data_IF_224645095276
#
_entry.id   IF_224645095276
#
_cell.length_a   1.000
_cell.length_b   1.000
_cell.length_c   1.000
_cell.angle_alpha   90.00
_cell.angle_beta   90.00
_cell.angle_gamma   90.00
#
_symmetry.space_group_name_H-M   'P 1'
#
loop_
_entity.id
_entity.type
_entity.pdbx_description
1 polymer ?
#
# COMPACT_ATOMS: atom_id res chain seq x y z
N UNK A 1 -7.03 11.63 -67.49
CA UNK A 1 -6.54 10.82 -66.75
C UNK A 1 -7.06 11.50 -64.93
N UNK A 2 -8.16 10.94 -64.31
CA UNK A 2 -7.80 11.47 -63.10
C UNK A 2 -7.43 10.61 -62.25
N UNK A 3 -7.20 11.59 -61.80
CA UNK A 3 -5.92 10.80 -60.52
C UNK A 3 -6.79 10.24 -59.02
N UNK A 4 -6.79 9.10 -58.61
CA UNK A 4 -7.77 9.01 -57.57
C UNK A 4 -6.77 8.75 -55.97
N UNK A 5 -7.14 9.74 -55.66
CA UNK A 5 -6.12 9.83 -54.12
C UNK A 5 -6.05 8.40 -53.03
N UNK A 6 -6.51 7.89 -52.95
CA UNK A 6 -6.55 6.76 -51.69
C UNK A 6 -5.92 7.67 -50.58
N UNK A 7 -6.67 8.17 -49.45
CA UNK A 7 -6.20 8.33 -48.24
C UNK A 7 -6.46 7.34 -47.84
N UNK A 8 -5.30 6.53 -47.30
CA UNK A 8 -5.13 5.38 -46.27
C UNK A 8 -5.87 5.89 -44.91
N UNK A 9 -6.49 5.92 -44.29
CA UNK A 9 -6.74 6.25 -43.18
C UNK A 9 -6.04 5.27 -41.79
N UNK A 10 -5.10 5.49 -41.49
CA UNK A 10 -4.52 3.89 -40.43
C UNK A 10 -5.05 4.48 -39.21
N UNK A 11 -6.25 4.14 -38.50
CA UNK A 11 -7.09 3.82 -37.49
C UNK A 11 -6.11 3.30 -36.91
N UNK A 12 -6.03 4.42 -35.87
CA UNK A 12 -5.03 4.19 -34.69
C UNK A 12 -6.11 3.80 -33.66
N UNK A 13 -5.72 2.56 -33.66
CA UNK A 13 -6.73 2.20 -32.20
C UNK A 13 -6.58 2.68 -30.65
N UNK A 14 -7.28 3.57 -30.59
CA UNK A 14 -6.70 4.22 -29.14
C UNK A 14 -6.85 2.67 -28.64
N UNK A 15 -5.08 3.08 -27.72
CA UNK A 15 -5.12 1.76 -26.49
C UNK A 15 -6.08 1.85 -25.37
N UNK A 16 -6.12 0.77 -25.08
CA UNK A 16 -7.45 0.79 -23.59
C UNK A 16 -6.78 0.94 -22.17
N UNK A 17 -7.25 1.91 -21.13
CA UNK A 17 -6.64 2.25 -20.20
C UNK A 17 -5.93 0.82 -19.47
N UNK A 18 -6.49 -0.17 -19.88
CA UNK A 18 -5.82 -1.50 -19.07
C UNK A 18 -4.36 -1.60 -19.83
N UNK A 19 -4.24 -1.48 -21.10
CA UNK A 19 -2.94 -1.57 -21.85
C UNK A 19 -1.84 -0.12 -21.41
N UNK A 20 -2.63 1.03 -21.04
CA UNK A 20 -2.08 2.24 -20.58
C UNK A 20 -1.53 1.37 -19.22
N UNK A 21 -2.58 0.98 -18.45
CA UNK A 21 -2.01 0.98 -16.86
C UNK A 21 -0.75 0.09 -16.79
N UNK A 22 -0.76 -1.04 -17.57
CA UNK A 22 0.31 -1.95 -17.98
C UNK A 22 1.47 -1.22 -17.88
N UNK A 23 1.37 -0.77 -18.88
CA UNK A 23 2.48 0.24 -19.28
C UNK A 23 3.42 1.36 -18.11
N UNK A 24 2.18 2.05 -17.85
CA UNK A 24 2.99 2.95 -16.36
C UNK A 24 3.46 2.13 -15.42
N UNK A 25 2.78 0.45 -14.93
CA UNK A 25 3.13 0.37 -14.03
C UNK A 25 4.57 -0.50 -14.23
N UNK A 26 5.04 -0.70 -15.45
CA UNK A 26 6.51 -1.06 -15.74
C UNK A 26 7.21 -0.16 -15.78
N UNK A 27 6.80 1.41 -16.25
CA UNK A 27 7.67 2.72 -16.39
C UNK A 27 7.37 3.17 -14.57
N UNK A 28 6.53 2.77 -13.90
CA UNK A 28 6.67 3.84 -12.32
C UNK A 28 7.90 2.71 -11.68
N UNK A 29 7.77 1.41 -12.01
CA UNK A 29 8.84 0.55 -11.11
C UNK A 29 9.85 1.38 -11.50
N UNK A 30 9.95 1.38 -12.86
CA UNK A 30 11.65 2.10 -12.94
C UNK A 30 12.11 3.14 -12.48
N UNK A 31 11.47 4.03 -11.76
CA UNK A 31 11.62 5.19 -11.16
C UNK A 31 12.12 4.76 -9.72
N UNK A 32 13.25 4.95 -9.23
CA UNK A 32 13.56 4.61 -7.95
C UNK A 32 13.22 5.79 -6.86
N UNK A 33 12.51 5.10 -6.20
CA UNK A 33 11.98 5.61 -4.70
C UNK A 33 11.90 5.12 -3.96
N UNK A 34 13.51 3.97 -3.38
CA UNK A 34 14.11 3.29 -2.39
C UNK A 34 14.30 4.00 -1.25
N UNK A 35 13.18 3.44 -0.29
CA UNK A 35 12.78 4.38 0.68
C UNK A 35 14.34 3.96 1.98
N UNK A 36 15.12 3.92 2.82
CA UNK A 36 15.67 5.14 2.35
C UNK A 36 16.77 5.55 1.34
N UNK A 37 17.31 6.48 0.68
CA UNK A 37 16.75 7.80 1.53
C UNK A 37 15.50 8.36 0.87
N UNK A 38 14.54 7.60 0.27
CA UNK A 38 13.57 8.14 -0.90
C UNK A 38 13.93 8.95 -1.75
N UNK A 39 13.67 9.99 -2.63
CA UNK A 39 13.20 10.43 -3.93
C UNK A 39 12.12 10.50 -4.33
N UNK A 40 11.09 10.42 -3.73
CA UNK A 40 9.54 10.44 -4.44
C UNK A 40 9.71 11.87 -5.12
N UNK A 41 9.80 12.75 -4.94
CA UNK A 41 10.17 13.87 -6.36
C UNK A 41 10.38 13.03 -7.55
N UNK A 42 10.65 12.22 -8.23
CA UNK A 42 10.49 11.37 -9.28
C UNK A 42 9.94 11.12 -9.51
N UNK A 43 8.94 10.27 -8.65
CA UNK A 43 7.50 10.03 -8.85
C UNK A 43 6.21 11.04 -9.18
N UNK A 44 6.96 12.50 -8.19
CA UNK A 44 6.09 13.21 -8.82
C UNK A 44 6.27 14.04 -10.11
N UNK A 45 7.35 14.06 -10.94
CA UNK A 45 8.16 14.29 -11.81
C UNK A 45 6.92 12.80 -12.93
N UNK A 46 6.83 11.77 -12.70
CA UNK A 46 6.32 10.20 -13.40
C UNK A 46 4.74 10.80 -13.57
N UNK A 47 4.19 11.28 -12.29
CA UNK A 47 2.78 11.96 -12.80
C UNK A 47 2.14 13.01 -12.91
N UNK A 48 3.23 13.83 -12.95
CA UNK A 48 3.27 15.12 -13.48
C UNK A 48 3.12 15.14 -15.34
N UNK A 49 3.96 14.29 -15.63
CA UNK A 49 3.65 14.13 -17.41
C UNK A 49 2.74 13.34 -17.66
N UNK A 50 2.51 12.65 -16.85
CA UNK A 50 0.80 11.98 -17.44
C UNK A 50 -0.12 13.25 -17.08
N UNK A 51 -0.62 14.00 -16.22
CA UNK A 51 -1.19 14.75 -16.23
C UNK A 51 -1.12 16.07 -16.70
N UNK A 52 -0.29 16.51 -16.89
CA UNK A 52 0.54 17.66 -18.47
C UNK A 52 0.02 16.54 -19.89
N UNK A 53 0.18 15.80 -20.01
CA UNK A 53 -0.48 15.04 -21.28
C UNK A 53 -2.21 14.60 -20.96
N UNK A 54 -3.00 14.81 -20.18
CA UNK A 54 -4.35 14.79 -19.68
C UNK A 54 -4.73 16.10 -19.65
N UNK A 55 -4.12 17.18 -19.89
CA UNK A 55 -4.57 18.29 -19.28
C UNK A 55 -5.30 18.44 -18.04
N UNK A 56 -4.92 17.77 -16.90
CA UNK A 56 -5.29 17.87 -15.61
C UNK A 56 -4.47 18.38 -14.76
N UNK A 57 -5.28 19.55 -14.17
CA UNK A 57 -4.76 20.41 -13.27
C UNK A 57 -3.77 19.59 -11.82
N UNK A 58 -2.98 19.90 -10.89
CA UNK A 58 -2.58 19.14 -10.08
C UNK A 58 -1.99 20.08 -9.40
N UNK A 59 -1.28 19.87 -7.99
CA UNK A 59 -0.50 20.64 -7.19
C UNK A 59 0.37 19.38 -7.02
N UNK A 60 1.65 20.22 -6.56
CA UNK A 60 2.69 18.72 -5.90
C UNK A 60 3.52 19.98 -4.80
N UNK A 61 4.27 19.36 -3.72
CA UNK A 61 5.45 19.41 -3.11
C UNK A 61 6.17 18.70 -2.20
N UNK A 62 7.28 19.46 -2.01
CA UNK A 62 8.15 18.74 -1.43
C UNK A 62 8.30 19.44 0.11
N UNK A 63 8.29 18.10 1.03
CA UNK A 63 7.83 18.82 2.40
C UNK A 63 9.38 18.47 2.76
N UNK A 64 10.11 17.74 2.41
CA UNK A 64 11.73 17.65 3.03
C UNK A 64 12.59 17.48 0.95
N UNK A 65 13.92 17.57 1.18
CA UNK A 65 14.59 17.72 -0.14
C UNK A 65 14.45 16.19 -1.05
N UNK A 66 13.76 15.89 -1.51
CA UNK A 66 13.72 14.50 -2.43
C UNK A 66 12.04 14.03 -1.90
N UNK A 67 11.75 14.66 -0.94
CA UNK A 67 10.37 14.16 -0.79
C UNK A 67 9.07 14.72 -1.25
N UNK A 68 8.67 14.85 -2.71
CA UNK A 68 7.97 14.60 -3.30
C UNK A 68 6.26 14.37 -2.89
N UNK A 69 5.25 14.86 -3.15
CA UNK A 69 4.02 14.21 -2.70
C UNK A 69 3.42 15.44 -3.77
N UNK A 70 1.98 14.94 -4.64
CA UNK A 70 1.28 15.50 -5.26
C UNK A 70 -0.11 14.79 -5.61
N UNK A 71 -0.95 15.75 -5.90
CA UNK A 71 -2.33 15.64 -6.00
C UNK A 71 -2.85 16.13 -7.29
N UNK A 72 -4.02 15.84 -7.49
CA UNK A 72 -4.93 16.43 -8.48
C UNK A 72 -6.65 15.98 -7.82
N UNK A 73 -7.37 16.94 -8.02
CA UNK A 73 -9.16 16.87 -7.88
C UNK A 73 -9.58 16.90 -9.08
N UNK A 74 -10.82 15.94 -9.14
CA UNK A 74 -11.51 15.87 -10.30
C UNK A 74 -13.07 16.64 -9.55
N UNK A 75 -13.36 18.01 -9.50
CA UNK A 75 -14.81 18.38 -8.84
C UNK A 75 -15.84 17.93 -9.35
N UNK A 76 -16.81 17.90 -8.19
CA UNK A 76 -18.03 16.80 -8.70
C UNK A 76 -19.42 17.49 -7.60
N UNK A 77 -20.34 16.70 -7.31
CA UNK A 77 -21.42 17.45 -6.66
C UNK A 77 -21.38 17.35 -4.98
N UNK A 78 -22.27 17.49 -4.15
CA UNK A 78 -22.12 17.79 -2.97
C UNK A 78 -22.04 16.42 -1.83
N UNK A 79 -22.11 15.51 -2.87
CA UNK A 79 -21.66 14.23 -1.63
C UNK A 79 -20.09 14.29 -1.05
N UNK A 80 -19.67 13.81 -0.03
CA UNK A 80 -18.42 13.48 0.59
C UNK A 80 -17.53 13.11 -0.08
N UNK A 81 -16.45 13.93 -0.65
CA UNK A 81 -15.38 13.11 -1.68
C UNK A 81 -14.90 11.79 -1.46
N UNK A 82 -14.22 11.50 -2.26
CA UNK A 82 -13.18 10.35 -2.12
C UNK A 82 -12.09 10.74 -2.57
N UNK A 83 -11.17 10.23 -1.59
CA UNK A 83 -9.74 10.38 -1.81
C UNK A 83 -8.93 8.33 -2.40
N UNK A 84 -8.19 8.77 -3.45
CA UNK A 84 -7.95 7.96 -4.07
C UNK A 84 -6.10 8.00 -3.17
N UNK A 85 -5.95 7.55 -2.28
CA UNK A 85 -4.63 7.41 -1.45
C UNK A 85 -3.46 6.45 -1.83
N UNK A 86 -2.36 6.65 -2.50
CA UNK A 86 -0.78 5.74 -2.53
C UNK A 86 0.12 6.55 -1.90
N UNK A 87 1.32 5.74 -1.64
CA UNK A 87 2.25 5.87 -1.21
C UNK A 87 3.49 5.47 -2.72
N UNK A 88 4.69 6.10 -2.41
CA UNK A 88 5.30 6.12 -4.21
C UNK A 88 6.39 5.77 -3.86
N UNK A 89 6.98 5.72 -2.18
CA UNK A 89 8.64 4.86 -1.76
C UNK A 89 8.28 3.31 -1.77
N UNK A 90 9.23 2.46 -1.68
CA UNK A 90 9.38 1.43 -1.63
C UNK A 90 10.89 0.89 -0.63
N UNK A 91 9.91 -0.23 0.09
CA UNK A 91 11.58 -0.83 0.63
C UNK A 91 12.48 -1.38 0.06
N UNK A 92 13.99 -1.39 0.53
CA UNK A 92 14.91 -1.84 -0.28
C UNK A 92 15.05 -3.16 -0.77
N UNK A 93 15.33 -3.48 -1.27
CA UNK A 93 15.50 -4.80 -2.44
C UNK A 93 17.00 -5.14 -2.88
N UNK A 94 17.40 -6.19 -2.18
CA UNK A 94 18.94 -6.91 -2.05
C UNK A 94 18.71 -8.10 -3.97
N UNK A 95 19.17 -7.23 -4.61
CA UNK A 95 19.53 -7.77 -5.87
C UNK A 95 19.91 -9.31 -6.03
N UNK A 96 20.57 -9.90 -4.98
CA UNK A 96 21.07 -11.27 -4.96
C UNK A 96 20.03 -12.13 -4.74
N UNK A 97 18.55 -11.46 -3.84
CA UNK A 97 17.46 -12.69 -4.23
C UNK A 97 16.62 -12.22 -4.62
N UNK A 98 16.53 -11.40 -5.86
CA UNK A 98 16.06 -11.64 -6.86
C UNK A 98 16.16 -12.32 -8.46
N UNK A 99 15.32 -12.52 -8.86
CA UNK A 99 15.23 -13.64 -10.43
C UNK A 99 15.83 -12.51 -11.55
N UNK A 100 15.32 -11.26 -11.45
CA UNK A 100 15.49 -10.00 -12.04
C UNK A 100 15.70 -8.94 -11.43
N UNK A 101 15.99 -7.72 -12.11
CA UNK A 101 16.50 -6.69 -11.55
C UNK A 101 15.16 -5.73 -11.05
N UNK A 102 15.29 -5.32 -9.45
CA UNK A 102 13.88 -4.87 -8.66
C UNK A 102 13.22 -3.68 -9.19
N UNK A 103 14.18 -3.20 -10.15
CA UNK A 103 13.50 -1.98 -10.44
C UNK A 103 13.38 -1.88 -12.24
N UNK A 104 13.61 -2.99 -12.89
CA UNK A 104 13.42 -3.60 -14.24
C UNK A 104 11.92 -3.19 -14.62
N UNK A 105 10.73 -3.48 -14.41
CA UNK A 105 9.29 -3.67 -14.33
C UNK A 105 9.16 -4.57 -15.56
N UNK A 106 10.09 -6.03 -15.53
CA UNK A 106 9.99 -6.27 -16.59
C UNK A 106 8.28 -7.23 -16.90
N UNK A 107 7.70 -6.92 -18.01
CA UNK A 107 6.68 -8.15 -17.90
C UNK A 107 7.29 -9.60 -18.09
N UNK A 108 6.66 -10.86 -17.44
CA UNK A 108 7.15 -12.06 -17.81
C UNK A 108 5.64 -12.89 -17.83
N UNK A 109 5.73 -13.86 -18.05
CA UNK A 109 4.25 -14.60 -18.15
C UNK A 109 3.32 -13.81 -17.79
N UNK A 110 2.85 -12.85 -17.96
CA UNK A 110 1.58 -12.31 -17.71
C UNK A 110 2.16 -11.62 -16.05
N UNK A 111 2.69 -11.40 -15.99
CA UNK A 111 3.39 -10.42 -14.61
C UNK A 111 4.41 -9.89 -14.66
N UNK A 112 3.85 -8.63 -13.93
CA UNK A 112 4.86 -7.43 -13.90
C UNK A 112 6.00 -7.63 -12.60
N UNK A 113 6.94 -7.81 -12.76
CA UNK A 113 8.11 -8.24 -11.68
C UNK A 113 8.91 -6.57 -11.29
N UNK A 114 9.18 -6.89 -10.10
CA UNK A 114 9.74 -5.67 -9.28
C UNK A 114 9.09 -5.13 -8.56
N UNK A 115 9.91 -4.59 -7.75
CA UNK A 115 9.74 -3.97 -6.57
C UNK A 115 8.91 -2.45 -6.46
N UNK A 116 7.77 -3.15 -5.40
CA UNK A 116 6.57 -2.07 -5.35
C UNK A 116 5.76 -2.32 -6.46
N UNK A 117 5.68 -3.82 -6.84
CA UNK A 117 4.58 -4.29 -8.07
C UNK A 117 3.26 -4.58 -7.27
N UNK A 118 3.84 -4.80 -5.99
CA UNK A 118 2.35 -5.32 -5.59
C UNK A 118 2.10 -3.93 -3.75
N UNK A 119 3.03 -3.70 -3.60
CA UNK A 119 3.04 -2.40 -2.41
C UNK A 119 3.81 -1.41 -3.16
N UNK A 120 3.35 0.22 -3.10
CA UNK A 120 1.73 0.07 -3.67
C UNK A 120 1.75 0.66 -5.21
N UNK A 121 2.91 0.52 -6.13
CA UNK A 121 3.28 1.26 -7.13
C UNK A 121 1.63 0.57 -8.20
N UNK A 122 1.60 -1.02 -7.82
CA UNK A 122 0.27 -1.57 -8.38
C UNK A 122 -0.98 -0.78 -8.62
N UNK A 123 -1.32 -0.80 -7.30
CA UNK A 123 -2.41 0.18 -6.57
C UNK A 123 -2.32 1.42 -7.30
N UNK A 124 -1.78 1.86 -7.03
CA UNK A 124 -1.15 3.05 -7.28
C UNK A 124 -1.75 3.66 -8.84
N UNK A 125 -0.92 2.97 -9.71
CA UNK A 125 -1.60 3.10 -10.87
C UNK A 125 -2.96 2.32 -11.32
N UNK A 126 -3.41 1.27 -10.32
CA UNK A 126 -4.94 1.44 -10.79
C UNK A 126 -5.74 2.69 -9.96
N UNK A 127 -5.07 3.45 -9.18
CA UNK A 127 -5.85 4.69 -8.87
C UNK A 127 -5.89 5.93 -9.83
N UNK A 128 -4.35 5.51 -10.88
CA UNK A 128 -4.46 6.58 -11.50
C UNK A 128 -5.18 6.33 -12.92
N UNK A 129 -5.47 5.21 -13.26
CA UNK A 129 -6.27 4.85 -14.80
C UNK A 129 -7.82 4.47 -13.48
N UNK A 130 -8.24 5.01 -12.74
CA UNK A 130 -9.24 5.13 -12.42
C UNK A 130 -10.02 6.53 -12.42
N UNK A 131 -8.93 7.60 -12.16
CA UNK A 131 -8.73 8.74 -12.12
C UNK A 131 -8.83 9.48 -13.61
N UNK A 132 -8.27 9.23 -14.00
CA UNK A 132 -8.02 8.90 -15.79
C UNK A 132 -9.69 8.67 -16.34
N UNK A 133 -9.81 8.05 -16.44
CA UNK A 133 -11.14 7.30 -16.78
C UNK A 133 -12.04 7.92 -16.73
N UNK A 134 -12.26 8.84 -15.04
CA UNK A 134 -13.27 9.42 -14.81
C UNK A 134 -13.02 10.87 -15.47
N UNK A 135 -11.75 11.14 -15.38
CA UNK A 135 -11.52 12.58 -16.48
C UNK A 135 -12.11 12.60 -18.06
N UNK A 136 -11.66 11.53 -18.51
CA UNK A 136 -11.78 11.19 -20.06
C UNK A 136 -13.19 10.75 -19.91
N UNK A 137 -14.24 10.22 -19.36
CA UNK A 137 -15.34 9.87 -19.66
C UNK A 137 -16.16 10.90 -20.08
N UNK A 138 -16.14 12.52 -18.94
CA UNK A 138 -16.67 13.52 -19.01
C UNK A 138 -17.50 13.53 -18.64
N UNK A 139 -18.21 12.59 -17.68
CA UNK A 139 -19.37 12.79 -17.25
C UNK A 139 -19.48 13.38 -15.77
N UNK A 140 -20.57 13.96 -15.25
CA UNK A 140 -20.68 14.47 -14.08
C UNK A 140 -20.63 13.83 -12.74
N UNK A 141 -19.72 14.15 -11.78
CA UNK A 141 -19.75 13.42 -10.79
C UNK A 141 -19.87 14.07 -9.83
N UNK A 142 -20.70 12.88 -8.76
CA UNK A 142 -21.50 13.20 -7.61
C UNK A 142 -20.79 13.74 -6.17
N UNK A 143 -19.64 13.56 -6.57
CA UNK A 143 -18.84 14.20 -5.41
C UNK A 143 -17.19 14.21 -6.05
N UNK A 144 -16.50 14.93 -5.11
CA UNK A 144 -15.31 15.24 -5.67
C UNK A 144 -14.20 13.56 -5.53
N UNK A 145 -13.32 13.79 -6.75
CA UNK A 145 -12.45 12.82 -6.50
C UNK A 145 -10.82 13.22 -6.60
N UNK A 146 -10.52 13.19 -5.72
CA UNK A 146 -9.08 13.33 -5.23
C UNK A 146 -7.92 12.13 -5.38
N UNK A 147 -7.04 12.09 -6.51
CA UNK A 147 -6.19 11.49 -6.40
C UNK A 147 -4.74 12.00 -5.83
N UNK A 148 -4.24 11.16 -4.62
CA UNK A 148 -2.85 11.55 -3.99
C UNK A 148 -2.06 10.67 -3.65
N UNK A 149 -0.65 10.90 -4.25
CA UNK A 149 0.50 10.18 -4.00
C UNK A 149 1.36 10.96 -3.04
N UNK A 150 1.66 10.31 -2.43
CA UNK A 150 2.81 10.69 -0.82
C UNK A 150 4.26 10.03 -0.77
N UNK A 151 4.62 10.80 -0.08
CA UNK A 151 6.25 9.92 0.19
C UNK A 151 6.17 9.06 1.50
N UNK A 152 6.82 8.82 1.62
CA UNK A 152 7.29 8.15 3.13
C UNK A 152 6.85 7.28 3.71
N UNK A 153 5.71 6.50 3.24
CA UNK A 153 4.75 5.71 3.64
C UNK A 153 5.42 4.31 5.17
N UNK A 154 6.76 4.02 4.14
CA UNK A 154 8.20 2.59 4.54
C UNK A 154 8.70 2.95 5.55
N UNK A 155 8.64 4.18 5.98
CA UNK A 155 9.56 4.68 6.83
C UNK A 155 8.62 6.00 7.75
N UNK A 156 7.21 5.60 7.66
CA UNK A 156 6.28 5.60 8.96
C UNK A 156 5.61 7.77 9.03
N UNK A 157 5.28 7.93 7.44
CA UNK A 157 4.92 8.53 6.61
C UNK A 157 5.13 10.75 7.06
N UNK A 158 6.23 10.45 7.92
CA UNK A 158 6.23 11.78 8.25
C UNK A 158 6.11 12.49 7.42
N UNK A 159 7.04 12.40 6.25
CA UNK A 159 7.51 13.37 5.07
C UNK A 159 6.23 13.55 3.87
N UNK A 160 5.29 12.59 4.14
CA UNK A 160 4.04 12.44 3.36
C UNK A 160 2.91 12.46 3.96
N UNK A 161 1.70 11.93 4.16
CA UNK A 161 0.67 12.14 4.70
C UNK A 161 0.49 12.47 5.95
N UNK A 162 1.45 12.52 6.97
CA UNK A 162 1.57 13.29 8.19
C UNK A 162 1.76 14.62 7.71
N UNK A 163 2.44 14.73 7.12
CA UNK A 163 2.87 16.35 6.99
C UNK A 163 1.80 17.21 6.40
N UNK A 164 1.41 16.25 5.07
CA UNK A 164 0.14 17.04 4.73
C UNK A 164 -1.05 17.14 5.46
N UNK A 165 -1.24 16.40 6.54
CA UNK A 165 -2.17 16.68 7.36
C UNK A 165 -1.96 17.82 8.21
N UNK A 166 -0.63 18.14 8.67
CA UNK A 166 -0.57 18.98 9.09
C UNK A 166 -0.33 20.50 8.35
N UNK A 167 0.27 20.62 7.68
CA UNK A 167 0.69 21.71 6.63
C UNK A 167 -0.23 21.63 5.65
N UNK A 168 -1.11 21.23 4.78
CA UNK A 168 -1.99 21.26 3.40
C UNK A 168 -3.61 20.60 3.58
N UNK A 169 -4.35 20.48 4.97
CA UNK A 169 -5.35 20.70 5.57
C UNK A 169 -6.23 20.43 4.38
N UNK A 170 -6.07 21.32 3.79
CA UNK A 170 -7.27 21.73 2.70
C UNK A 170 -7.41 20.74 1.55
N UNK A 171 -6.36 19.86 1.22
CA UNK A 171 -6.51 18.89 0.55
C UNK A 171 -7.69 17.51 0.90
N UNK A 172 -7.77 17.49 2.40
CA UNK A 172 -8.92 16.69 2.65
C UNK A 172 -10.20 17.30 2.81
N UNK A 173 -10.29 18.52 2.96
CA UNK A 173 -11.49 19.17 3.13
C UNK A 173 -12.15 18.32 2.04
N UNK A 174 -13.98 17.95 2.51
CA UNK A 174 -14.69 17.54 2.49
C UNK A 174 -14.50 16.09 1.93
N UNK A 175 -13.49 15.22 2.54
CA UNK A 175 -13.70 14.09 1.63
C UNK A 175 -14.26 13.29 2.72
N UNK A 176 -14.58 12.37 2.49
CA UNK A 176 -15.63 11.66 3.58
C UNK A 176 -15.30 10.20 2.87
N UNK A 177 -14.83 9.22 1.84
CA UNK A 177 -14.38 8.35 1.62
C UNK A 177 -12.82 8.28 1.58
N UNK A 178 -12.13 7.04 1.57
CA UNK A 178 -10.46 7.24 1.30
C UNK A 178 -10.10 5.76 0.90
N UNK A 179 -9.73 5.31 -0.06
CA UNK A 179 -9.27 4.33 -0.48
C UNK A 179 -7.87 4.14 -0.67
N UNK A 180 -7.37 2.77 0.18
CA UNK A 180 -5.42 3.19 0.15
C UNK A 180 -5.55 1.69 -0.25
N UNK A 181 -4.21 0.96 0.46
CA UNK A 181 -3.64 -0.67 0.10
C UNK A 181 -4.44 -0.86 1.20
N UNK A 182 -4.40 -2.22 0.82
CA UNK A 182 -5.37 -3.82 2.41
C UNK A 182 -6.28 -4.29 1.11
N UNK A 183 -7.00 -5.14 2.15
CA UNK A 183 -7.81 -5.90 1.39
C UNK A 183 -6.92 -6.95 0.52
N UNK A 184 -7.74 -7.81 -0.15
CA UNK A 184 -7.51 -8.97 -1.18
C UNK A 184 -8.39 -9.63 -2.01
N UNK A 185 -8.03 -10.02 -3.10
CA UNK A 185 -9.37 -10.90 -3.97
C UNK A 185 -8.51 -12.23 -3.68
N UNK A 186 -9.29 -13.11 -3.29
CA UNK A 186 -9.45 -14.51 -3.67
C UNK A 186 -9.82 -15.12 -3.90
N UNK A 187 -9.65 -16.45 -4.97
CA UNK A 187 -10.68 -17.00 -5.62
C UNK A 187 -10.87 -18.50 -4.47
N UNK A 188 -11.79 -19.08 -4.24
CA UNK A 188 -12.01 -20.05 -3.53
C UNK A 188 -12.97 -21.00 -4.07
N UNK A 189 -13.20 -21.83 -4.57
CA UNK A 189 -13.48 -22.52 -6.09
C UNK A 189 -14.16 -21.79 -7.13
N UNK A 190 -15.34 -21.88 -7.53
CA UNK A 190 -16.12 -20.84 -8.21
C UNK A 190 -16.62 -19.42 -7.68
N UNK A 191 -15.73 -19.07 -6.51
CA UNK A 191 -16.31 -18.33 -6.23
C UNK A 191 -15.03 -17.01 -5.92
N UNK A 192 -15.71 -15.43 -6.17
CA UNK A 192 -14.75 -14.66 -6.00
C UNK A 192 -14.69 -13.81 -4.78
N UNK A 193 -13.97 -13.72 -3.57
CA UNK A 193 -14.00 -12.88 -2.53
C UNK A 193 -13.55 -11.89 -2.50
N UNK A 194 -13.93 -11.00 -2.13
CA UNK A 194 -13.25 -9.69 -1.86
C UNK A 194 -12.73 -9.45 -0.70
N UNK A 195 -12.00 -9.24 -0.13
CA UNK A 195 -11.49 -8.77 1.40
C UNK A 195 -11.36 -6.84 1.20
N UNK A 196 -12.34 -5.93 2.34
CA UNK A 196 -12.40 -5.02 2.11
C UNK A 196 -11.60 -5.21 3.97
N UNK A 197 -9.91 -4.38 3.22
CA UNK A 197 -9.36 -3.78 5.08
C UNK A 197 -9.86 -2.34 5.81
N UNK A 198 -10.67 -2.65 7.13
CA UNK A 198 -10.98 -1.45 7.20
C UNK A 198 -10.64 -0.90 8.69
N UNK A 199 -9.96 -1.35 9.09
CA UNK A 199 -9.00 -1.30 10.41
C UNK A 199 -7.74 -2.11 10.16
N UNK A 200 -6.40 -1.24 10.60
CA UNK A 200 -4.88 -2.46 10.68
C UNK A 200 -4.39 -2.08 12.29
N UNK A 201 -3.68 -2.75 12.32
CA UNK A 201 -2.83 -2.07 13.78
C UNK A 201 -1.71 -1.07 13.49
N UNK A 202 -1.84 -0.23 14.45
CA UNK A 202 -0.70 0.53 14.69
C UNK A 202 0.74 -0.04 15.34
N UNK A 203 2.23 0.22 14.36
CA UNK A 203 2.93 -0.41 14.69
C UNK A 203 3.85 0.32 15.72
N UNK A 204 4.12 -0.03 16.99
CA UNK A 204 5.09 0.71 17.72
C UNK A 204 6.56 0.09 17.72
N UNK A 205 6.90 1.04 17.53
CA UNK A 205 8.65 0.47 17.20
C UNK A 205 9.08 1.29 18.73
N UNK A 206 10.07 0.28 19.37
CA UNK A 206 10.65 1.09 20.69
C UNK A 206 12.31 0.46 20.19
N UNK A 207 13.15 1.46 20.80
CA UNK A 207 14.49 1.06 20.85
C UNK A 207 15.07 0.83 22.28
N UNK A 208 15.71 0.08 22.53
CA UNK A 208 15.99 -0.52 23.81
C UNK A 208 17.46 -0.37 24.15
N UNK A 209 18.06 0.51 24.90
CA UNK A 209 19.01 1.03 24.97
C UNK A 209 19.64 0.38 26.47
N UNK A 210 20.67 0.01 26.73
CA UNK A 210 20.92 -0.53 27.94
C UNK A 210 22.41 0.06 27.84
N UNK A 211 22.95 1.12 29.08
CA UNK A 211 23.99 1.86 29.56
C UNK A 211 24.70 1.24 30.50
N UNK A 212 26.00 0.55 30.11
CA UNK A 212 27.09 0.11 31.57
C UNK A 212 28.22 0.48 31.29
N UNK A 213 29.22 0.63 32.80
CA UNK A 213 30.71 1.11 32.09
C UNK A 213 31.54 -0.14 31.86
N UNK A 214 32.66 -0.07 30.83
CA UNK A 214 33.39 -0.68 30.20
C UNK A 214 33.58 -1.85 31.34
N UNK A 215 34.20 -2.83 31.11
CA UNK A 215 35.30 -3.77 32.08
C UNK A 215 35.80 -4.91 30.97
N UNK A 216 36.62 -5.29 32.17
CA UNK A 216 37.80 -6.27 31.53
C UNK A 216 37.04 -7.94 31.31
N UNK A 217 36.97 -8.34 30.12
CA UNK A 217 36.19 -9.44 29.69
C UNK A 217 36.93 -10.67 30.30
N UNK A 218 38.28 -10.86 31.51
CA UNK A 218 38.80 -11.67 32.34
C UNK A 218 37.60 -11.75 33.61
N UNK A 219 37.08 -10.44 33.61
CA UNK A 219 36.90 -10.01 35.06
C UNK A 219 35.66 -10.03 35.02
N UNK A 220 34.47 -11.08 34.63
CA UNK A 220 32.88 -11.06 34.14
C UNK A 220 32.24 -10.32 35.41
N UNK A 221 31.24 -9.36 34.96
CA UNK A 221 30.44 -8.85 36.07
C UNK A 221 29.17 -9.45 36.13
N UNK A 222 28.65 -9.91 37.15
CA UNK A 222 26.96 -10.43 37.02
C UNK A 222 26.27 -9.81 36.56
N UNK A 223 26.42 -8.91 36.09
CA UNK A 223 25.02 -7.60 34.99
C UNK A 223 26.04 -7.03 33.85
N UNK A 224 25.97 -7.03 32.74
CA UNK A 224 26.54 -6.12 31.39
C UNK A 224 25.11 -5.43 30.65
N UNK A 225 25.59 -4.56 30.04
CA UNK A 225 24.28 -3.92 29.20
C UNK A 225 23.91 -4.76 28.30
N UNK A 226 24.89 -6.10 27.55
CA UNK A 226 23.68 -7.06 26.98
C UNK A 226 22.93 -8.40 27.93
N UNK A 227 23.58 -8.13 28.97
CA UNK A 227 22.71 -9.03 29.73
C UNK A 227 21.05 -8.20 30.54
N UNK A 228 21.53 -7.45 30.12
CA UNK A 228 19.82 -6.37 30.39
C UNK A 228 18.99 -6.62 29.42
N UNK A 229 19.91 -6.39 27.84
CA UNK A 229 19.15 -6.44 26.97
C UNK A 229 18.30 -7.66 26.70
N UNK A 230 19.18 -9.05 26.87
CA UNK A 230 18.80 -10.14 26.69
C UNK A 230 17.70 -10.62 27.72
N UNK A 231 17.11 -9.86 29.04
CA UNK A 231 16.97 -10.41 30.31
C UNK A 231 15.39 -9.48 29.62
N UNK A 232 15.37 -8.00 29.07
CA UNK A 232 14.77 -7.02 29.07
C UNK A 232 13.40 -7.97 28.14
N UNK A 233 14.17 -8.58 27.18
CA UNK A 233 13.60 -9.44 25.43
C UNK A 233 12.83 -10.70 26.14
N UNK A 234 13.74 -11.30 27.11
CA UNK A 234 13.02 -12.60 27.50
C UNK A 234 11.28 -12.06 28.87
N UNK A 235 11.62 -11.18 29.06
CA UNK A 235 10.57 -10.74 29.81
C UNK A 235 9.73 -10.32 28.60
N UNK A 236 9.63 -9.52 28.32
CA UNK A 236 8.71 -9.01 26.81
C UNK A 236 8.11 -10.48 26.42
N UNK A 237 9.24 -11.20 26.03
CA UNK A 237 8.04 -12.91 24.78
C UNK A 237 7.53 -13.34 26.69
N UNK A 238 7.97 -13.04 27.73
CA UNK A 238 7.04 -14.15 28.67
C UNK A 238 5.83 -13.14 29.10
N UNK A 239 6.10 -12.30 29.03
CA UNK A 239 4.58 -11.44 29.21
C UNK A 239 3.57 -11.12 27.84
N UNK A 240 3.29 -11.85 26.98
CA UNK A 240 2.47 -11.72 26.03
C UNK A 240 1.58 -10.80 25.92
N UNK A 241 0.82 -9.58 25.33
CA UNK A 241 -0.49 -8.97 25.70
C UNK A 241 -1.84 -10.23 25.40
N UNK A 242 -2.45 -9.70 25.96
CA UNK A 242 -3.66 -10.79 26.00
C UNK A 242 -4.82 -10.41 24.13
N UNK A 243 -4.60 -11.32 23.61
CA UNK A 243 -5.38 -11.04 22.13
C UNK A 243 -6.92 -10.49 22.67
N UNK A 244 -6.87 -9.38 21.72
CA UNK A 244 -8.59 -9.24 21.59
C UNK A 244 -9.10 -8.76 20.15
N UNK A 245 -10.55 -8.81 20.46
CA UNK A 245 -10.63 -9.20 19.05
C UNK A 245 -11.87 -7.88 19.07
N UNK A 246 -12.01 -7.05 18.15
CA UNK A 246 -12.63 -5.82 17.52
C UNK A 246 -14.17 -6.13 16.87
N UNK A 247 -15.01 -5.46 17.11
CA UNK A 247 -16.23 -5.66 16.33
C UNK A 247 -16.15 -5.70 14.73
N UNK A 248 -15.37 -4.92 14.16
CA UNK A 248 -15.17 -5.25 12.90
C UNK A 248 -14.03 -6.47 12.23
N UNK A 249 -13.85 -7.17 12.86
CA UNK A 249 -12.46 -8.40 13.11
C UNK A 249 -13.52 -9.49 13.17
N UNK A 250 -14.49 -9.12 14.22
CA UNK A 250 -15.02 -10.24 14.38
C UNK A 250 -15.84 -10.79 13.47
N UNK A 251 -16.88 -9.74 12.90
CA UNK A 251 -17.63 -9.21 11.88
C UNK A 251 -17.25 -10.10 10.29
N UNK A 252 -16.12 -9.80 10.25
CA UNK A 252 -14.87 -10.12 8.82
C UNK A 252 -14.97 -11.96 9.38
N UNK A 253 -14.72 -12.77 10.35
CA UNK A 253 -14.32 -13.91 10.31
C UNK A 253 -15.87 -14.70 10.32
N UNK A 254 -16.58 -14.18 10.91
CA UNK A 254 -18.04 -14.64 10.76
C UNK A 254 -18.55 -14.66 9.59
N UNK A 255 -18.35 -13.56 8.74
CA UNK A 255 -18.50 -13.75 7.28
C UNK A 255 -17.89 -14.76 6.51
N UNK A 256 -16.80 -15.04 6.78
CA UNK A 256 -15.63 -16.02 6.19
C UNK A 256 -16.45 -17.60 6.32
N UNK A 257 -16.39 -17.48 8.03
CA UNK A 257 -17.38 -18.73 8.43
C UNK A 257 -18.31 -19.83 7.69
N UNK A 258 -19.67 -19.00 7.07
CA UNK A 258 -20.60 -18.98 5.91
C UNK A 258 -19.91 -19.95 4.50
N UNK A 259 -18.14 -19.64 4.44
CA UNK A 259 -18.10 -20.61 3.07
C UNK A 259 -17.42 -21.47 3.67
N UNK A 260 -16.75 -21.99 4.83
CA UNK A 260 -16.10 -23.17 5.33
C UNK A 260 -16.50 -24.45 5.84
N UNK A 261 -16.03 -25.65 5.44
CA UNK A 261 -16.95 -26.58 5.97
C UNK A 261 -16.15 -27.23 7.10
N UNK A 262 -15.33 -26.47 7.71
CA UNK A 262 -14.65 -27.32 8.95
C UNK A 262 -14.59 -27.29 10.27
N UNK A 263 -13.65 -27.67 11.20
CA UNK A 263 -13.33 -27.03 12.56
C UNK A 263 -13.35 -25.36 12.41
N UNK A 264 -12.73 -25.09 11.55
CA UNK A 264 -12.51 -23.44 11.28
C UNK A 264 -13.67 -22.66 11.58
N UNK A 265 -14.58 -23.40 10.42
CA UNK A 265 -15.93 -22.25 10.58
C UNK A 265 -16.65 -22.31 12.19
N UNK A 266 -16.70 -23.14 12.70
CA UNK A 266 -16.96 -22.77 14.11
C UNK A 266 -16.50 -21.58 14.87
N UNK A 267 -15.10 -21.66 14.74
CA UNK A 267 -13.86 -20.73 15.16
C UNK A 267 -14.19 -19.79 14.89
N UNK A 268 -14.62 -19.40 13.42
CA UNK A 268 -14.53 -18.31 12.72
C UNK A 268 -15.83 -17.90 13.30
N UNK A 269 -16.94 -18.29 13.54
CA UNK A 269 -18.51 -18.18 13.73
C UNK A 269 -18.13 -17.31 15.17
N UNK A 270 -17.03 -17.82 16.16
CA UNK A 270 -16.98 -16.95 17.38
C UNK A 270 -16.01 -16.74 17.46
N UNK A 271 -14.96 -15.78 17.13
CA UNK A 271 -13.23 -15.61 17.25
C UNK A 271 -13.35 -15.11 18.24
N UNK A 272 -14.30 -14.66 19.25
CA UNK A 272 -14.49 -14.12 20.87
C UNK A 272 -13.74 -15.01 21.66
N UNK A 273 -14.49 -16.44 21.21
CA UNK A 273 -13.97 -17.57 22.48
C UNK A 273 -12.91 -18.45 21.84
N UNK A 274 -12.73 -18.37 20.17
CA UNK A 274 -11.21 -19.02 20.02
C UNK A 274 -10.22 -18.28 20.30
N UNK A 275 -10.34 -17.08 19.88
CA UNK A 275 -8.89 -16.53 20.41
C UNK A 275 -8.69 -16.72 22.42
N UNK A 276 -9.55 -17.73 23.40
CA UNK A 276 -8.86 -17.48 24.49
C UNK A 276 -9.33 -19.28 24.75
N UNK A 277 -9.47 -19.95 23.51
CA UNK A 277 -9.18 -21.10 23.57
C UNK A 277 -8.07 -21.54 23.29
N UNK A 278 -7.30 -22.32 24.12
CA UNK A 278 -5.52 -23.00 24.31
C UNK A 278 -5.22 -24.10 23.56
N UNK A 279 -6.11 -24.78 22.93
CA UNK A 279 -6.71 -25.32 21.39
C UNK A 279 -6.12 -24.87 20.28
N UNK A 280 -7.22 -24.25 19.77
CA UNK A 280 -7.30 -23.17 18.88
C UNK A 280 -6.41 -21.99 18.59
N UNK A 281 -5.74 -21.21 19.52
CA UNK A 281 -5.18 -20.08 19.43
C UNK A 281 -3.94 -20.25 18.76
N UNK A 282 -2.99 -21.83 19.17
CA UNK A 282 -2.21 -21.65 18.77
C UNK A 282 -2.14 -21.61 17.23
N UNK A 283 -2.73 -22.56 16.65
CA UNK A 283 -3.48 -22.55 15.61
C UNK A 283 -3.91 -21.50 14.54
N UNK A 284 -4.18 -20.65 15.45
CA UNK A 284 -4.83 -18.97 14.70
C UNK A 284 -3.28 -17.87 14.35
N UNK A 285 -2.65 -18.20 15.54
CA UNK A 285 -0.95 -17.13 15.44
C UNK A 285 -0.38 -17.92 14.57
N UNK A 286 -0.14 -19.13 14.18
CA UNK A 286 0.29 -19.69 13.46
C UNK A 286 -0.21 -19.83 11.78
N UNK A 287 -1.73 -19.22 11.72
CA UNK A 287 -2.29 -19.30 10.38
C UNK A 287 -2.22 -18.15 9.56
N UNK A 288 -1.22 -18.45 8.62
CA UNK A 288 -0.88 -17.70 7.45
C UNK A 288 -1.72 -17.65 6.44
N UNK A 289 -3.10 -16.69 5.85
CA UNK A 289 -3.39 -16.72 4.96
C UNK A 289 -2.29 -16.67 3.75
N UNK A 290 -3.07 -17.92 2.52
CA UNK A 290 -2.16 -18.12 2.07
C UNK A 290 -2.76 -17.24 1.03
N UNK A 291 -1.74 -15.97 0.18
CA UNK A 291 -2.05 -15.35 -0.37
C UNK A 291 -1.27 -16.08 -1.90
N UNK A 292 -2.36 -16.23 -2.25
CA UNK A 292 -1.76 -16.85 -3.51
C UNK A 292 -1.78 -15.33 -4.70
#
# INVERSE_FOLDING_TARGET
LASLLILFSSAVTAQSIEDEAVAWLQDFIRVDTVNPPGNETRAVEFYREIFDAEGIEYEWVESAPGRGNIWARLEGGDEPGLMLLQHTDVVPADKEFWTTDPLSGELRDGYILGRGARDMKGTGIAHLATFLGLHRSGRALNRDVVFLATADEEAGGFYGAGWLIENRPEIFEGIGLLINEGGAGSVSGDEIVFGVEVTQKVPVWLRLNAIDVPGHGSSPRATTSVLRIVEALNRIKENPFEPRIIPAVDAYFSGLAVSMDDDWAQAYADMGRAITDPEFLPALQNFRPRHH
#
